data_IF_009403286155
#
_entry.id   IF_009403286155
#
_cell.length_a   1.000
_cell.length_b   1.000
_cell.length_c   1.000
_cell.angle_alpha   90.00
_cell.angle_beta   90.00
_cell.angle_gamma   90.00
#
_symmetry.space_group_name_H-M   'P 1'
#
loop_
_entity.id
_entity.type
_entity.pdbx_description
1 polymer ?
#
# COMPACT_ATOMS: atom_id res chain seq x y z
N UNK A 1 -7.47 -13.33 -1.08
CA UNK A 1 -7.37 -11.92 -0.04
C UNK A 1 -8.51 -11.75 0.50
N UNK A 2 -8.71 -11.93 1.77
CA UNK A 2 -9.72 -12.39 2.93
C UNK A 2 -11.18 -11.17 2.48
N UNK A 3 -12.15 -11.08 2.74
CA UNK A 3 -13.22 -10.07 2.95
C UNK A 3 -12.83 -9.28 3.51
N UNK A 4 -12.47 -9.33 4.37
CA UNK A 4 -12.32 -8.22 5.23
C UNK A 4 -10.98 -6.87 4.53
N UNK A 5 -9.82 -7.64 3.99
CA UNK A 5 -9.31 -6.84 3.17
C UNK A 5 -9.86 -6.40 1.71
N UNK A 6 -10.58 -6.57 0.88
CA UNK A 6 -11.38 -6.22 0.22
C UNK A 6 -11.74 -5.00 -0.11
N UNK A 7 -12.63 -5.60 1.33
CA UNK A 7 -13.58 -4.04 1.76
C UNK A 7 -12.65 -2.91 2.32
N UNK A 8 -11.28 -3.02 3.03
CA UNK A 8 -11.04 -2.24 3.10
C UNK A 8 -10.19 -1.04 2.18
N UNK A 9 -9.70 -2.16 0.90
CA UNK A 9 -9.21 -1.55 -0.06
C UNK A 9 -10.01 -0.82 -0.68
N UNK A 10 -11.07 -1.43 -1.09
CA UNK A 10 -12.18 -0.94 -2.09
C UNK A 10 -12.30 0.74 -1.88
N UNK A 11 -12.20 1.49 -0.79
CA UNK A 11 -12.05 2.78 -0.93
C UNK A 11 -10.68 3.39 -2.04
N UNK A 12 -9.84 2.99 -1.78
CA UNK A 12 -8.65 3.50 -2.56
C UNK A 12 -8.81 3.57 -3.64
N UNK A 13 -9.41 2.69 -4.49
CA UNK A 13 -9.44 2.26 -5.82
C UNK A 13 -10.78 2.78 -6.36
N UNK A 14 -11.93 3.48 -5.92
CA UNK A 14 -12.75 4.21 -5.86
C UNK A 14 -12.81 5.53 -7.19
N UNK A 15 -12.43 5.07 -8.06
CA UNK A 15 -11.95 6.38 -8.94
C UNK A 15 -12.56 6.07 -10.33
N UNK A 16 -13.38 7.26 -10.98
CA UNK A 16 -13.91 7.04 -12.57
C UNK A 16 -13.30 5.91 -13.27
N UNK A 17 -11.86 5.79 -13.54
CA UNK A 17 -11.11 5.24 -14.19
C UNK A 17 -10.63 3.57 -14.03
N UNK A 18 -11.33 3.20 -12.65
CA UNK A 18 -10.45 1.82 -12.03
C UNK A 18 -11.78 1.22 -11.73
N UNK A 19 -11.61 -0.14 -12.33
CA UNK A 19 -12.68 -0.97 -11.87
C UNK A 19 -11.58 -2.45 -11.21
N UNK A 20 -11.87 -2.60 -9.99
CA UNK A 20 -11.61 -2.98 -8.97
C UNK A 20 -12.29 -4.42 -9.13
N UNK A 21 -11.44 -5.72 -9.66
CA UNK A 21 -11.98 -7.05 -9.73
C UNK A 21 -11.23 -7.66 -8.49
N UNK A 22 -11.63 -8.80 -7.47
CA UNK A 22 -10.94 -10.07 -6.89
C UNK A 22 -11.37 -10.80 -7.16
N UNK A 23 -10.08 -11.67 -7.93
CA UNK A 23 -10.15 -12.49 -8.49
C UNK A 23 -9.94 -13.88 -7.27
N UNK A 24 -10.21 -15.06 -7.08
CA UNK A 24 -9.97 -16.17 -6.20
C UNK A 24 -8.65 -17.03 -7.17
N UNK A 25 -8.97 -17.10 -8.10
CA UNK A 25 -7.60 -18.47 -8.47
C UNK A 25 -7.63 -17.12 -10.38
N UNK A 26 -6.12 -17.85 -10.78
CA UNK A 26 -5.90 -17.25 -11.64
C UNK A 26 -6.40 -17.75 -13.31
N UNK A 27 -7.15 -19.25 -12.74
CA UNK A 27 -8.11 -19.36 -14.08
C UNK A 27 -9.52 -18.38 -14.07
N UNK A 28 -10.06 -17.56 -13.31
CA UNK A 28 -10.92 -16.52 -13.88
C UNK A 28 -10.24 -15.59 -14.88
N UNK A 29 -9.33 -15.31 -15.07
CA UNK A 29 -8.45 -14.32 -15.99
C UNK A 29 -8.14 -15.15 -17.47
N UNK A 30 -8.74 -16.31 -17.38
CA UNK A 30 -8.46 -16.87 -18.65
C UNK A 30 -9.06 -16.53 -20.04
N UNK A 31 -10.34 -16.29 -19.27
CA UNK A 31 -11.58 -15.68 -20.39
C UNK A 31 -11.75 -14.38 -19.86
N UNK A 32 -11.02 -13.61 -19.50
CA UNK A 32 -11.24 -11.92 -19.39
C UNK A 32 -10.22 -11.34 -20.52
N UNK A 33 -10.52 -9.64 -21.03
CA UNK A 33 -10.51 -8.93 -21.95
C UNK A 33 -8.86 -8.77 -21.26
N UNK A 34 -7.45 -9.04 -21.42
CA UNK A 34 -6.47 -8.50 -20.91
C UNK A 34 -5.96 -7.45 -22.01
N UNK A 35 -7.10 -6.47 -21.74
CA UNK A 35 -6.36 -5.11 -22.82
C UNK A 35 -5.05 -4.77 -22.41
N UNK A 36 -5.07 -3.80 -22.73
CA UNK A 36 -3.13 -2.85 -22.35
C UNK A 36 -3.46 -2.11 -21.16
N UNK A 37 -4.66 -1.99 -21.09
CA UNK A 37 -5.05 -0.85 -19.32
C UNK A 37 -5.33 -2.27 -18.19
N UNK A 38 -5.54 -3.91 -18.28
CA UNK A 38 -5.36 -4.63 -17.22
C UNK A 38 -4.12 -4.60 -16.54
N UNK A 39 -3.99 -4.87 -15.40
CA UNK A 39 -3.07 -4.40 -14.32
C UNK A 39 -3.11 -5.57 -13.49
N UNK A 40 -2.73 -6.79 -12.96
CA UNK A 40 -2.38 -7.51 -11.74
C UNK A 40 -1.90 -6.41 -10.07
N UNK A 41 -2.91 -6.23 -9.68
CA UNK A 41 -2.57 -5.68 -7.96
C UNK A 41 -2.12 -6.75 -6.96
N UNK A 42 -1.53 -6.72 -6.79
CA UNK A 42 -0.88 -7.90 -5.49
C UNK A 42 -0.89 -6.98 -4.07
N UNK A 43 -0.36 -7.70 -3.33
CA UNK A 43 0.20 -7.31 -2.07
C UNK A 43 1.54 -8.00 -1.49
N UNK A 44 2.44 -6.88 -1.38
CA UNK A 44 3.65 -7.08 -1.15
C UNK A 44 4.76 -7.41 -2.11
N UNK A 45 5.49 -8.74 -1.89
CA UNK A 45 6.64 -8.86 -3.12
C UNK A 45 5.52 -9.88 -4.51
N UNK A 46 4.50 -10.25 -3.72
CA UNK A 46 3.42 -10.85 -4.45
C UNK A 46 3.59 -12.70 -4.21
N UNK A 47 2.57 -13.48 -4.70
CA UNK A 47 2.60 -15.10 -5.08
C UNK A 47 3.44 -15.15 -5.97
N UNK A 48 4.65 -16.18 -6.23
CA UNK A 48 5.20 -15.82 -7.49
C UNK A 48 4.61 -17.11 -8.85
N UNK A 49 3.71 -17.90 -8.60
CA UNK A 49 2.72 -18.13 -9.27
C UNK A 49 2.18 -17.38 -10.07
N UNK A 50 1.81 -16.39 -9.59
CA UNK A 50 0.81 -15.15 -9.74
C UNK A 50 2.12 -14.47 -10.49
N UNK A 51 3.13 -13.97 -10.15
CA UNK A 51 4.24 -13.33 -10.99
C UNK A 51 4.48 -14.03 -12.18
N UNK A 52 4.26 -15.22 -12.53
CA UNK A 52 5.08 -16.26 -13.52
C UNK A 52 3.43 -16.24 -14.50
N UNK A 53 2.19 -16.39 -13.88
CA UNK A 53 1.34 -15.97 -14.84
C UNK A 53 1.00 -14.84 -15.82
N UNK A 54 1.36 -13.45 -14.57
CA UNK A 54 1.38 -12.11 -15.09
C UNK A 54 2.80 -12.27 -16.27
N UNK A 55 3.88 -12.87 -16.13
CA UNK A 55 4.86 -12.30 -17.42
C UNK A 55 4.28 -13.39 -18.25
N UNK A 56 4.01 -14.64 -18.45
CA UNK A 56 3.12 -15.27 -19.10
C UNK A 56 2.20 -15.27 -19.85
N UNK A 57 1.41 -13.73 -19.47
CA UNK A 57 0.80 -13.00 -20.43
C UNK A 57 0.65 -12.08 -20.51
N UNK A 58 1.94 -11.26 -20.19
CA UNK A 58 2.33 -9.83 -20.56
C UNK A 58 1.21 -8.63 -19.71
N UNK A 59 0.77 -9.21 -18.49
CA UNK A 59 -0.07 -8.43 -17.78
C UNK A 59 0.68 -7.44 -16.70
N UNK A 60 0.99 -6.53 -16.84
CA UNK A 60 1.40 -5.38 -15.56
C UNK A 60 1.16 -5.99 -14.28
N UNK A 61 2.04 -5.69 -13.58
CA UNK A 61 2.29 -5.82 -12.22
C UNK A 61 2.11 -4.39 -11.60
N UNK A 62 1.04 -4.16 -10.67
CA UNK A 62 1.36 -3.50 -9.66
C UNK A 62 1.26 -3.92 -8.08
N UNK A 63 2.30 -3.39 -7.59
CA UNK A 63 2.65 -4.12 -6.01
C UNK A 63 1.91 -2.87 -4.72
N UNK A 64 1.17 -3.50 -4.13
CA UNK A 64 0.38 -2.67 -3.08
C UNK A 64 0.96 -3.08 -1.59
N UNK A 65 1.18 -2.15 -0.87
CA UNK A 65 1.47 -2.16 0.88
C UNK A 65 0.39 -1.09 1.63
N UNK A 66 0.72 -1.47 3.31
CA UNK A 66 0.46 -0.14 4.01
C UNK A 66 1.15 0.98 4.01
N UNK A 67 1.08 1.74 3.85
CA UNK A 67 1.55 3.39 3.70
C UNK A 67 2.36 3.51 4.54
N UNK A 68 3.56 4.43 5.08
CA UNK A 68 3.97 4.81 6.40
C UNK A 68 3.36 5.07 7.24
N UNK A 69 2.16 6.18 7.10
CA UNK A 69 1.10 6.53 8.06
C UNK A 69 0.12 5.52 7.67
N UNK A 70 -0.47 5.02 8.72
CA UNK A 70 -1.33 4.02 8.15
C UNK A 70 -2.40 3.94 8.99
N UNK A 71 -2.70 4.13 10.71
CA UNK A 71 -3.65 3.87 11.30
C UNK A 71 -3.35 4.40 12.87
N UNK A 72 -4.57 4.33 13.87
CA UNK A 72 -5.06 4.80 14.78
C UNK A 72 -5.17 3.30 15.86
N UNK A 73 -3.83 2.72 15.67
CA UNK A 73 -4.47 1.40 16.08
C UNK A 73 -3.50 0.03 15.21
N UNK A 74 -3.67 -0.69 15.83
CA UNK A 74 -3.35 -2.14 15.01
C UNK A 74 -3.62 -2.75 13.55
N UNK A 75 -3.22 -3.13 12.38
CA UNK A 75 -3.77 -3.64 11.44
C UNK A 75 -4.32 -4.53 11.60
N UNK A 76 -4.18 -5.84 12.67
CA UNK A 76 -4.03 -6.99 13.68
C UNK A 76 -5.71 -6.84 14.05
N UNK A 77 -6.11 -5.59 14.65
CA UNK A 77 -7.47 -5.52 15.29
C UNK A 77 -8.07 -5.30 14.19
N UNK A 78 -8.10 -5.32 12.79
CA UNK A 78 -9.12 -4.51 11.67
C UNK A 78 -9.10 -3.03 11.43
N UNK A 79 -7.73 -2.45 12.50
CA UNK A 79 -7.77 -0.93 11.83
C UNK A 79 -7.43 -0.61 10.68
N UNK A 80 -8.92 -0.13 9.96
CA UNK A 80 -8.51 0.14 7.93
C UNK A 80 -7.41 1.29 8.45
N UNK A 81 -6.24 0.89 7.17
CA UNK A 81 -5.33 1.98 7.10
C UNK A 81 -6.25 3.09 6.16
N UNK A 82 -5.23 4.44 6.47
CA UNK A 82 -5.68 5.73 5.67
C UNK A 82 -4.55 5.85 4.68
N UNK A 83 -3.51 5.25 4.48
CA UNK A 83 -2.92 5.31 3.46
C UNK A 83 -2.28 4.12 2.88
N UNK A 84 -2.39 3.57 1.58
CA UNK A 84 -1.36 2.42 0.89
C UNK A 84 -0.26 3.38 0.08
N UNK A 85 0.65 2.20 -0.27
CA UNK A 85 1.56 2.72 -1.13
C UNK A 85 1.27 1.75 -2.22
N UNK A 86 1.62 2.59 -3.75
CA UNK A 86 1.58 1.29 -5.06
C UNK A 86 2.67 1.58 -5.47
N UNK A 87 2.81 0.34 -6.14
CA UNK A 87 4.45 0.29 -7.05
C UNK A 87 4.42 0.11 -7.98
N UNK A 88 4.70 0.41 -9.05
CA UNK A 88 4.53 -0.29 -10.73
C UNK A 88 5.68 -0.77 -10.97
N UNK A 89 7.12 -0.86 -10.28
CA UNK A 89 8.46 -1.29 -10.44
C UNK A 89 8.72 -2.02 -9.75
N UNK A 90 9.10 -2.17 -8.20
CA UNK A 90 9.19 -3.20 -7.54
C UNK A 90 8.12 -2.97 -5.87
N UNK A 91 8.78 -3.05 -4.39
CA UNK A 91 8.19 -2.32 -3.62
C UNK A 91 9.29 -1.80 -2.48
N UNK A 92 9.02 -1.10 -1.64
CA UNK A 92 9.89 0.26 -1.30
C UNK A 92 11.20 -0.67 -0.35
N UNK A 93 10.39 -2.08 0.17
CA UNK A 93 11.18 -2.64 1.24
C UNK A 93 12.33 -3.66 0.38
N UNK A 94 12.07 -4.58 -0.56
CA UNK A 94 12.73 -5.64 -1.68
C UNK A 94 14.14 -4.12 -1.78
N UNK A 95 15.15 -4.61 -1.68
CA UNK A 95 16.13 -4.30 -1.97
C UNK A 95 16.90 -4.84 -3.28
N UNK A 96 16.35 -5.84 -3.76
CA UNK A 96 16.64 -6.99 -4.51
C UNK A 96 16.12 -6.12 -6.03
N UNK A 97 15.22 -5.28 -6.27
CA UNK A 97 14.88 -4.94 -7.29
C UNK A 97 15.01 -3.72 -7.09
N UNK A 98 14.98 -2.66 -7.92
CA UNK A 98 14.39 -1.00 -8.02
C UNK A 98 12.62 -1.29 -7.83
N UNK A 99 12.42 0.22 -7.21
CA UNK A 99 11.55 0.21 -6.61
C UNK A 99 11.23 1.52 -6.67
N UNK A 100 9.44 1.97 -7.50
CA UNK A 100 9.00 3.18 -7.67
C UNK A 100 9.69 4.21 -7.23
N UNK A 101 9.93 4.05 -5.48
CA UNK A 101 10.08 5.01 -4.45
C UNK A 101 11.98 5.08 -4.68
N UNK A 102 12.60 4.30 -5.10
CA UNK A 102 14.22 4.58 -5.00
C UNK A 102 13.92 5.45 -6.84
N UNK A 103 13.62 5.44 -7.26
CA UNK A 103 13.16 6.00 -8.96
C UNK A 103 12.90 7.52 -8.60
N UNK A 104 11.39 7.62 -7.50
CA UNK A 104 11.83 9.30 -6.98
C UNK A 104 12.67 9.77 -6.42
N UNK A 105 13.10 8.74 -5.28
CA UNK A 105 14.21 9.50 -4.80
C UNK A 105 15.40 9.58 -5.51
N UNK A 106 15.81 9.25 -6.86
CA UNK A 106 16.71 9.55 -7.98
C UNK A 106 16.70 10.52 -8.50
N UNK A 107 15.63 10.90 -8.65
CA UNK A 107 15.05 11.63 -10.35
C UNK A 107 14.44 13.10 -9.66
N UNK A 108 13.55 12.79 -8.16
CA UNK A 108 13.18 14.00 -7.68
C UNK A 108 13.70 15.08 -7.73
N UNK A 109 13.10 16.46 -8.13
CA UNK A 109 13.43 17.53 -8.16
C UNK A 109 12.67 18.26 -7.20
N UNK A 110 12.74 18.77 -6.17
CA UNK A 110 12.26 19.55 -5.43
C UNK A 110 11.94 20.99 -5.31
N UNK A 111 11.25 22.03 -5.63
CA UNK A 111 11.17 23.04 -4.93
C UNK A 111 11.33 23.62 -3.44
N UNK A 112 11.33 24.67 -3.58
CA UNK A 112 11.70 25.87 -2.44
C UNK A 112 10.34 25.46 -1.56
N UNK A 113 9.24 25.32 -2.12
CA UNK A 113 7.78 24.74 -1.37
C UNK A 113 7.76 23.40 -0.87
N UNK A 114 8.63 22.49 -1.60
CA UNK A 114 8.28 21.41 -1.22
C UNK A 114 9.37 20.68 0.02
N UNK A 115 10.45 21.57 -0.46
CA UNK A 115 11.70 21.79 0.55
C UNK A 115 10.87 21.92 2.09
N UNK A 116 10.08 22.70 2.26
CA UNK A 116 9.75 23.78 3.30
C UNK A 116 8.44 22.78 3.90
N UNK A 117 7.33 22.70 3.27
CA UNK A 117 6.60 21.37 3.22
C UNK A 117 7.12 20.01 4.30
N UNK A 118 8.36 19.68 3.15
CA UNK A 118 8.61 18.65 3.50
C UNK A 118 9.25 18.65 5.42
N UNK A 119 9.99 19.87 5.33
CA UNK A 119 10.92 20.41 6.79
C UNK A 119 9.48 20.47 7.49
N UNK A 120 8.29 21.05 7.91
CA UNK A 120 7.27 21.25 8.39
C UNK A 120 6.56 20.12 8.73
N UNK A 121 6.60 19.05 7.78
CA UNK A 121 5.78 17.90 7.91
C UNK A 121 6.67 17.10 9.02
N UNK A 122 8.05 16.81 8.60
CA UNK A 122 9.12 16.02 9.49
C UNK A 122 9.28 16.84 11.27
N UNK A 123 8.96 17.68 10.83
CA UNK A 123 8.74 18.73 12.65
C UNK A 123 7.74 18.18 13.70
N UNK A 124 6.46 17.99 12.35
CA UNK A 124 4.98 17.77 12.90
C UNK A 124 4.97 16.17 13.31
N UNK A 125 5.96 15.38 12.23
CA UNK A 125 5.98 14.22 12.67
C UNK A 125 6.25 13.81 13.96
N UNK A 126 8.17 14.15 14.59
CA UNK A 126 8.60 14.47 15.40
C UNK A 126 7.84 14.45 16.84
N UNK A 127 7.51 15.68 16.72
CA UNK A 127 6.82 16.22 18.11
C UNK A 127 5.42 15.91 18.17
N UNK A 128 4.62 15.07 17.35
CA UNK A 128 3.42 14.21 17.87
C UNK A 128 3.61 12.79 17.93
N UNK A 129 5.06 12.95 17.67
CA UNK A 129 5.45 11.11 17.83
C UNK A 129 4.75 9.91 17.11
N UNK A 130 4.24 10.84 16.12
CA UNK A 130 2.98 9.73 14.92
C UNK A 130 4.52 8.43 14.47
N UNK A 131 3.08 7.64 14.46
CA UNK A 131 4.31 6.32 13.87
C UNK A 131 3.08 5.45 12.76
N UNK A 132 3.94 4.62 12.43
CA UNK A 132 2.65 3.85 11.52
C UNK A 132 1.57 3.40 12.11
N UNK A 133 1.06 3.33 13.25
CA UNK A 133 0.33 2.41 14.58
C UNK A 133 -0.34 3.58 15.06
N UNK A 134 0.59 4.88 15.81
CA UNK A 134 0.06 5.70 16.50
C UNK A 134 -0.56 4.98 18.08
N UNK A 135 -0.02 3.41 18.13
CA UNK A 135 -0.57 3.44 19.69
C UNK A 135 0.11 3.21 21.39
N UNK A 136 0.70 4.64 20.73
CA UNK A 136 1.47 4.94 21.87
C UNK A 136 0.48 4.99 23.49
N UNK A 137 1.18 4.43 24.63
CA UNK A 137 0.49 3.72 25.53
C UNK A 137 -0.69 5.17 25.91
N UNK A 138 -1.66 4.22 25.99
CA UNK A 138 -2.59 4.66 27.10
C UNK A 138 -2.27 4.37 28.61
N UNK A 139 -2.62 5.69 29.05
CA UNK A 139 -2.78 5.55 30.40
C UNK A 139 -3.32 4.57 31.15
N UNK A 140 -3.71 3.40 31.57
CA UNK A 140 -4.35 3.03 32.50
C UNK A 140 -6.23 2.80 31.86
N UNK A 141 -6.38 1.87 31.01
CA UNK A 141 -7.65 1.16 31.23
C UNK A 141 -8.11 0.14 31.99
N UNK A 142 -7.05 -0.62 32.83
CA UNK A 142 -7.20 -1.51 33.82
C UNK A 142 -6.97 -1.21 35.17
N UNK A 143 -8.20 -0.63 35.84
CA UNK A 143 -8.23 -0.37 36.69
C UNK A 143 -9.45 -1.71 37.87
N UNK A 144 -8.03 -2.54 38.22
CA UNK A 144 -9.41 -3.24 38.95
C UNK A 144 -9.79 -2.61 40.23
N UNK A 145 -10.61 -2.25 40.93
CA UNK A 145 -10.72 -2.08 42.33
C UNK A 145 -10.18 -2.74 43.53
N UNK A 146 -9.75 -2.74 44.13
CA UNK A 146 -9.45 -3.10 45.38
C UNK A 146 -10.17 -4.09 46.23
#
# INVERSE_FOLDING_TARGET
MSWWKQAVIKPFFNLPQCKLHFIRSLHQLDNRDKSQHCRLLIWGQGNPNVLSYAQAHQIPILRMEDGFLRSVGLGSNLVAPLSLVIDDLGIYFNAEQPSRLENILQHISLSQEDKKLAQNLHKKLIKTKLTKYNVGKNKNFWGCPR
#
